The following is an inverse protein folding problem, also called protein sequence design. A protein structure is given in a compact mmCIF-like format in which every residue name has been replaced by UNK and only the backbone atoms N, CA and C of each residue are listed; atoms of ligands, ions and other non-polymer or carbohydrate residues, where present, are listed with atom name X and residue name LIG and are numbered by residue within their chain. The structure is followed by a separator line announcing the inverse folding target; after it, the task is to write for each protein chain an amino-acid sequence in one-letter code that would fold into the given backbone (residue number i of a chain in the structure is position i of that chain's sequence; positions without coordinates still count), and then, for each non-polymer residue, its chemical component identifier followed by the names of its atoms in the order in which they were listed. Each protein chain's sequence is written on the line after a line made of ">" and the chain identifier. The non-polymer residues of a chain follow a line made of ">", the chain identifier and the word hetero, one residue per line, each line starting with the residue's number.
data_IF_357572680565
#
_entry.id   IF_357572680565
#
_cell.length_a   1.000
_cell.length_b   1.000
_cell.length_c   1.000
_cell.angle_alpha   90.00
_cell.angle_beta   90.00
_cell.angle_gamma   90.00
#
_symmetry.space_group_name_H-M   'P 1'
#
loop_
_entity.id
_entity.type
_entity.pdbx_description
1 polymer ?
#
# COMPACT_ATOMS: atom_id res chain seq x y z
N UNK A 1 -5.83 -8.36 -28.72
CA UNK A 1 -6.98 -8.09 -27.55
C UNK A 1 -6.82 -7.05 -26.98
N UNK A 2 -6.69 -5.73 -28.30
CA UNK A 2 -6.81 -4.09 -27.09
C UNK A 2 -7.64 -3.64 -26.38
N UNK A 3 -8.81 -4.27 -26.07
CA UNK A 3 -9.70 -3.32 -25.13
C UNK A 3 -8.79 -4.64 -23.40
N UNK A 4 -8.63 -5.48 -23.78
CA UNK A 4 -7.82 -6.16 -22.45
C UNK A 4 -6.88 -5.47 -22.14
N UNK A 5 -5.92 -4.79 -22.95
CA UNK A 5 -4.68 -4.51 -22.84
C UNK A 5 -5.05 -2.81 -22.36
N UNK A 6 -5.86 -2.04 -22.60
CA UNK A 6 -6.39 -0.98 -22.13
C UNK A 6 -6.78 -0.88 -20.85
N UNK A 7 -7.76 -1.92 -20.30
CA UNK A 7 -8.21 -2.17 -19.21
C UNK A 7 -7.03 -2.36 -18.37
N UNK A 8 -6.11 -3.63 -18.60
CA UNK A 8 -4.97 -3.98 -17.98
C UNK A 8 -4.34 -3.13 -17.60
N UNK A 9 -3.93 -1.88 -18.41
CA UNK A 9 -3.05 -0.47 -18.68
C UNK A 9 -3.57 0.16 -17.69
N UNK A 10 -4.63 0.87 -17.49
CA UNK A 10 -5.25 1.58 -16.24
C UNK A 10 -5.15 0.72 -15.07
N UNK A 11 -5.12 -0.75 -14.81
CA UNK A 11 -5.15 -1.57 -13.65
C UNK A 11 -3.57 -1.43 -13.25
N UNK A 12 -2.69 -1.63 -14.19
CA UNK A 12 -1.65 -1.43 -13.91
C UNK A 12 -0.62 -0.20 -13.38
N UNK A 13 -1.41 0.86 -14.06
CA UNK A 13 -1.15 2.28 -13.55
C UNK A 13 -1.47 2.78 -12.38
N UNK A 14 -2.88 1.77 -12.18
CA UNK A 14 -3.48 2.11 -10.81
C UNK A 14 -1.97 1.46 -9.66
N UNK A 15 -2.02 0.39 -9.70
CA UNK A 15 -0.94 -0.56 -8.92
C UNK A 15 0.16 0.43 -8.77
N UNK A 16 1.37 0.91 -10.03
CA UNK A 16 2.07 1.92 -10.29
C UNK A 16 2.08 3.19 -9.38
N UNK A 17 0.84 3.41 -9.27
CA UNK A 17 0.61 5.05 -7.89
C UNK A 17 1.19 6.07 -9.00
N UNK A 18 -0.07 5.56 -9.89
CA UNK A 18 -0.49 6.82 -11.22
C UNK A 18 -1.27 8.00 -10.71
N UNK A 19 -1.03 9.31 -10.73
CA UNK A 19 -1.91 10.79 -9.97
C UNK A 19 -3.07 9.99 -10.88
N UNK A 20 -4.07 10.81 -9.94
CA UNK A 20 -5.67 10.69 -9.95
C UNK A 20 -6.27 9.11 -10.42
N UNK A 21 -5.18 7.91 -9.64
CA UNK A 21 -6.20 6.55 -9.70
C UNK A 21 -5.93 6.44 -7.90
N UNK A 22 -6.65 5.67 -7.17
CA UNK A 22 -6.81 5.07 -6.36
C UNK A 22 -5.68 4.40 -5.21
N UNK A 23 -4.50 4.05 -5.70
CA UNK A 23 -3.00 3.61 -5.33
C UNK A 23 -1.69 4.78 -5.14
N UNK A 24 -2.59 5.91 -5.94
CA UNK A 24 -1.51 7.12 -5.73
C UNK A 24 -1.76 7.66 -4.81
N UNK A 25 -2.71 7.62 -4.08
CA UNK A 25 -3.32 8.55 -3.11
C UNK A 25 -3.35 7.65 -1.64
N UNK A 26 -3.40 6.20 -1.48
CA UNK A 26 -2.42 5.52 -0.65
C UNK A 26 -1.49 5.74 -0.31
N UNK A 27 -0.37 5.81 -1.36
CA UNK A 27 1.38 5.16 -1.27
C UNK A 27 1.45 6.88 -0.72
N UNK A 28 0.99 8.09 -0.92
CA UNK A 28 1.59 9.60 -0.65
C UNK A 28 0.79 9.83 0.69
N UNK A 29 -0.27 9.28 1.16
CA UNK A 29 -0.77 9.06 2.93
C UNK A 29 0.21 8.27 3.36
N UNK A 30 0.79 7.50 3.00
CA UNK A 30 1.97 6.36 3.75
C UNK A 30 3.02 7.09 3.92
N UNK A 31 3.72 7.78 2.55
CA UNK A 31 4.70 8.71 2.59
C UNK A 31 4.62 9.87 3.60
N UNK A 32 3.70 10.48 3.97
CA UNK A 32 3.30 11.40 4.81
C UNK A 32 3.42 11.00 5.87
N UNK A 33 3.16 9.95 6.48
CA UNK A 33 3.22 9.06 7.39
C UNK A 33 4.68 8.66 8.36
N UNK A 34 4.75 8.07 7.02
CA UNK A 34 6.98 7.84 7.27
C UNK A 34 7.64 9.21 7.36
N UNK A 35 7.33 10.00 6.82
CA UNK A 35 8.32 11.24 7.00
C UNK A 35 8.27 11.88 7.92
N UNK A 36 7.11 11.67 8.81
CA UNK A 36 7.29 12.69 10.26
C UNK A 36 8.08 11.52 11.36
N UNK A 37 7.75 10.08 10.93
CA UNK A 37 8.53 9.68 11.78
C UNK A 37 10.12 9.10 11.20
N UNK A 38 10.73 9.64 10.25
CA UNK A 38 12.08 9.24 9.51
C UNK A 38 12.45 9.31 8.09
N UNK A 39 13.03 10.69 7.33
CA UNK A 39 13.04 10.71 6.72
C UNK A 39 14.02 9.99 5.73
N UNK A 40 15.14 9.10 6.20
CA UNK A 40 16.12 8.26 5.38
C UNK A 40 14.80 6.68 4.95
N UNK A 41 13.98 6.85 6.17
CA UNK A 41 13.07 5.55 5.57
C UNK A 41 12.32 6.28 4.88
N UNK A 42 11.67 7.30 4.17
CA UNK A 42 10.71 7.71 3.48
C UNK A 42 11.55 7.66 1.84
N UNK A 43 12.95 8.45 2.14
CA UNK A 43 13.83 7.99 0.86
C UNK A 43 14.02 6.79 0.38
N UNK A 44 14.19 5.85 1.07
CA UNK A 44 14.12 4.30 0.80
C UNK A 44 12.90 3.65 0.45
N UNK A 45 11.97 3.95 0.70
CA UNK A 45 10.33 3.79 0.54
C UNK A 45 9.81 4.31 -0.59
N UNK A 46 10.31 5.62 -1.39
CA UNK A 46 9.76 6.13 -2.69
C UNK A 46 10.49 5.70 -3.68
N UNK A 47 12.36 5.56 -3.21
CA UNK A 47 12.89 4.85 -4.41
C UNK A 47 12.33 3.34 -4.62
N UNK A 48 11.77 2.74 -3.42
CA UNK A 48 10.87 1.21 -4.12
C UNK A 48 10.16 1.26 -4.87
N UNK A 49 9.24 2.58 -4.77
CA UNK A 49 7.69 3.17 -5.86
C UNK A 49 8.49 3.00 -7.08
N UNK A 50 9.17 3.86 -6.64
CA UNK A 50 9.80 4.22 -8.72
C UNK A 50 10.36 3.15 -9.14
N UNK A 51 10.88 2.18 -8.49
CA UNK A 51 11.57 0.94 -8.97
C UNK A 51 10.63 -0.47 -9.43
N UNK A 52 9.45 -0.13 -8.52
CA UNK A 52 8.04 -0.91 -8.59
C UNK A 52 7.55 -0.23 -10.04
N UNK A 53 7.35 1.15 -10.19
CA UNK A 53 6.84 1.62 -11.68
C UNK A 53 7.60 1.22 -13.10
N UNK A 54 8.78 1.16 -12.39
CA UNK A 54 9.43 1.19 -13.86
C UNK A 54 9.33 -0.17 -14.35
N UNK A 55 9.61 -1.72 -13.44
CA UNK A 55 9.27 -3.39 -13.41
C UNK A 55 7.70 -3.13 -14.04
N UNK A 56 6.74 -2.64 -13.82
CA UNK A 56 5.50 -2.70 -14.41
C UNK A 56 5.05 -2.36 -15.58
N UNK A 57 5.76 -1.10 -15.80
CA UNK A 57 5.91 -0.33 -17.38
C UNK A 57 6.90 -1.42 -18.08
N UNK A 58 7.66 -1.72 -17.59
CA UNK A 58 8.35 -2.64 -18.72
C UNK A 58 8.20 -4.04 -18.63
N UNK A 59 7.55 -4.61 -17.83
CA UNK A 59 6.45 -6.03 -17.90
C UNK A 59 5.40 -5.83 -19.36
N UNK A 60 4.65 -4.31 -18.67
CA UNK A 60 3.44 -4.02 -19.41
C UNK A 60 4.05 -4.35 -20.97
N UNK A 61 4.79 -3.32 -21.29
CA UNK A 61 5.67 -3.65 -23.07
C UNK A 61 6.27 -4.57 -23.04
N UNK A 62 6.88 -5.76 -22.46
CA UNK A 62 6.68 -7.43 -22.93
C UNK A 62 5.90 -8.13 -22.52
N UNK A 63 5.18 -8.13 -21.95
CA UNK A 63 3.72 -9.29 -22.70
C UNK A 63 2.56 -8.57 -23.13
N UNK A 64 2.16 -7.20 -23.59
CA UNK A 64 1.51 -7.26 -24.43
C UNK A 64 1.60 -6.47 -25.99
N UNK A 65 3.16 -6.43 -25.79
CA UNK A 65 4.11 -5.34 -27.41
C UNK A 65 5.40 -6.33 -27.56
N UNK A 66 5.17 -7.50 -26.88
CA UNK A 66 6.38 -8.73 -27.28
C UNK A 66 6.26 -9.23 -28.65
N UNK A 67 6.66 -10.22 -29.47
CA UNK A 67 7.17 -10.59 -30.51
C UNK A 67 6.35 -11.98 -30.38
N UNK A 68 4.81 -12.56 -30.84
CA UNK A 68 3.95 -13.44 -31.42
C UNK A 68 5.00 -14.39 -31.20
N UNK A 69 5.28 -15.55 -30.60
CA UNK A 69 6.31 -16.65 -30.29
C UNK A 69 5.39 -17.72 -31.03
N UNK A 70 4.02 -17.94 -30.86
CA UNK A 70 3.52 -18.89 -31.44
C UNK A 70 2.07 -18.46 -32.34
N UNK A 71 1.90 -18.93 -33.30
CA UNK A 71 0.77 -18.94 -34.12
C UNK A 71 -0.76 -19.21 -33.56
N UNK A 72 -1.07 -19.98 -32.40
CA UNK A 72 -1.86 -19.81 -31.62
C UNK A 72 -2.41 -18.35 -31.00
N UNK A 73 -1.34 -17.65 -30.89
CA UNK A 73 -1.12 -16.51 -29.68
C UNK A 73 -2.77 -15.43 -31.03
N UNK A 74 -2.38 -15.79 -31.96
CA UNK A 74 -3.18 -15.11 -33.04
C UNK A 74 -5.04 -15.37 -32.96
N UNK A 75 -5.33 -16.26 -32.27
CA UNK A 75 -6.35 -16.79 -32.06
C UNK A 75 -7.05 -16.41 -30.82
N UNK A 76 -6.55 -15.60 -30.33
CA UNK A 76 -6.87 -15.01 -28.67
C UNK A 76 -7.91 -13.96 -29.03
N UNK A 77 -8.71 -14.26 -29.13
CA UNK A 77 -10.31 -13.08 -28.93
C UNK A 77 -10.12 -12.54 -27.97
N UNK A 78 -10.67 -11.30 -28.25
CA UNK A 78 -10.61 -10.10 -27.21
C UNK A 78 -12.16 -10.29 -26.16
N UNK A 79 -12.01 -9.82 -24.93
CA UNK A 79 -12.89 -9.84 -24.10
C UNK A 79 -14.30 -9.92 -24.74
N UNK A 80 -14.79 -10.87 -24.00
CA UNK A 80 -16.64 -11.28 -23.79
C UNK A 80 -17.48 -10.23 -23.14
N UNK A 81 -18.55 -9.79 -23.67
CA UNK A 81 -19.40 -8.63 -22.73
C UNK A 81 -19.68 -8.86 -21.29
N UNK A 82 -19.19 -10.45 -20.80
CA UNK A 82 -19.43 -10.78 -19.91
C UNK A 82 -18.49 -10.67 -18.83
N UNK A 83 -16.91 -10.47 -19.46
CA UNK A 83 -15.69 -10.22 -18.76
C UNK A 83 -15.59 -8.84 -18.86
N UNK A 84 -16.00 -8.29 -19.67
CA UNK A 84 -16.16 -6.59 -19.42
C UNK A 84 -17.21 -6.01 -18.18
N UNK A 85 -18.40 -6.72 -18.18
CA UNK A 85 -19.16 -5.90 -17.15
C UNK A 85 -18.44 -6.02 -15.55
N UNK A 86 -18.02 -7.51 -15.10
CA UNK A 86 -16.89 -7.38 -14.20
C UNK A 86 -15.97 -6.78 -14.37
N UNK A 87 -14.74 -6.10 -15.17
CA UNK A 87 -13.99 -5.74 -15.37
C UNK A 87 -14.49 -3.74 -15.18
N UNK A 88 -15.22 -3.55 -15.96
CA UNK A 88 -15.68 -2.20 -15.71
C UNK A 88 -16.17 -1.58 -14.45
N UNK A 89 -16.77 -2.22 -13.58
CA UNK A 89 -16.90 -1.33 -12.16
C UNK A 89 -16.01 -1.00 -11.40
N UNK A 90 -14.78 -2.00 -11.86
CA UNK A 90 -13.64 -2.24 -10.86
C UNK A 90 -12.97 -1.04 -11.17
N UNK A 91 -12.94 -0.85 -12.64
CA UNK A 91 -11.93 0.45 -13.12
C UNK A 91 -13.04 1.71 -12.98
N UNK A 92 -14.06 1.44 -12.99
CA UNK A 92 -15.23 3.46 -12.01
C UNK A 92 -14.24 3.44 -10.69
N UNK A 93 -14.53 2.13 -9.79
CA UNK A 93 -14.46 2.47 -8.30
C UNK A 93 -12.37 3.17 -8.50
N UNK A 94 -12.12 2.36 -8.89
CA UNK A 94 -10.58 2.69 -8.78
C UNK A 94 -10.40 4.28 -9.60
N UNK A 95 -10.55 4.85 -10.11
CA UNK A 95 -10.90 6.20 -10.59
C UNK A 95 -11.37 7.05 -9.35
N UNK A 96 -12.80 6.41 -9.18
CA UNK A 96 -13.75 6.93 -8.47
C UNK A 96 -12.51 7.57 -7.03
N UNK A 97 -12.08 6.58 -6.40
CA UNK A 97 -11.31 6.55 -5.25
C UNK A 97 -9.84 7.42 -5.43
N UNK A 98 -9.62 7.47 -6.51
CA UNK A 98 -8.41 8.44 -7.00
C UNK A 98 -8.79 9.73 -7.07
N UNK A 99 -9.86 9.98 -7.53
CA UNK A 99 -10.46 11.73 -7.70
C UNK A 99 -11.16 12.17 -6.66
N UNK A 100 -12.15 10.95 -5.84
CA UNK A 100 -12.57 11.40 -4.75
C UNK A 100 -12.45 10.52 -3.10
N UNK A 101 -10.67 10.93 -2.46
CA UNK A 101 -10.31 10.08 -1.61
C UNK A 101 -11.19 10.24 -0.58
N UNK A 102 -10.98 11.94 -0.77
CA UNK A 102 -12.14 12.59 0.83
C UNK A 102 -12.93 11.58 1.31
N UNK A 103 -14.24 11.11 0.34
CA UNK A 103 -15.58 10.58 0.99
C UNK A 103 -14.84 9.53 1.46
N UNK A 104 -14.17 8.27 1.05
CA UNK A 104 -13.58 7.06 2.02
C UNK A 104 -12.99 7.73 3.14
N UNK A 105 -11.69 8.14 3.17
CA UNK A 105 -11.01 8.95 4.19
C UNK A 105 -11.66 9.62 5.50
N UNK A 106 -12.68 10.22 5.61
CA UNK A 106 -13.25 11.14 6.19
C UNK A 106 -14.48 9.82 7.00
N UNK A 107 -14.64 8.44 6.34
CA UNK A 107 -15.08 7.66 7.10
C UNK A 107 -14.74 6.86 7.97
N UNK A 108 -12.89 6.89 7.61
CA UNK A 108 -12.02 6.19 8.47
C UNK A 108 -11.64 6.81 9.95
N UNK A 109 -11.36 8.54 9.59
CA UNK A 109 -11.05 8.98 10.71
C UNK A 109 -11.44 9.35 11.99
N UNK A 110 -12.87 8.93 12.49
CA UNK A 110 -13.13 8.80 13.85
C UNK A 110 -12.59 7.25 14.45
N UNK A 111 -12.60 6.31 13.80
CA UNK A 111 -11.75 4.93 13.87
C UNK A 111 -10.62 4.68 14.23
N UNK A 112 -9.57 5.36 13.18
CA UNK A 112 -7.99 5.47 13.48
C UNK A 112 -7.98 6.49 14.54
N UNK A 113 -8.84 7.62 14.83
CA UNK A 113 -8.55 8.29 16.29
C UNK A 113 -8.35 7.57 17.41
N UNK A 114 -9.58 6.52 17.45
CA UNK A 114 -9.68 5.89 18.67
C UNK A 114 -8.66 4.63 18.90
N UNK A 115 -8.36 4.19 17.99
CA UNK A 115 -7.39 3.43 17.51
C UNK A 115 -5.70 4.08 17.96
N UNK A 116 -5.59 5.28 17.23
CA UNK A 116 -3.88 5.82 17.77
C UNK A 116 -4.16 6.15 19.54
N UNK A 117 -5.41 6.66 19.83
CA UNK A 117 -4.92 6.99 21.75
C UNK A 117 -5.41 6.29 21.88
N UNK A 118 -5.39 4.18 21.73
CA UNK A 118 -5.22 3.23 22.54
C UNK A 118 -3.58 2.84 22.32
N UNK A 119 -3.18 3.22 21.56
CA UNK A 119 -1.94 2.77 21.75
C UNK A 119 -0.81 3.80 22.07
N UNK A 120 -1.34 5.27 22.54
CA UNK A 120 -0.65 6.59 23.16
C UNK A 120 -0.95 5.99 24.79
N UNK A 121 -2.45 5.51 24.90
CA UNK A 121 -2.46 4.85 26.56
C UNK A 121 -1.74 3.55 27.02
N UNK A 122 -1.32 2.93 26.33
CA UNK A 122 -0.50 1.28 26.47
C UNK A 122 0.39 2.10 26.81
N UNK A 123 0.97 2.05 27.88
CA UNK A 123 2.03 1.93 28.81
C UNK A 123 2.81 0.69 27.79
N UNK A 124 4.52 1.54 27.46
CA UNK A 124 5.36 0.42 26.84
C UNK A 124 5.03 -0.83 27.98
N UNK A 125 5.10 -1.93 26.99
CA UNK A 125 5.06 -3.13 27.26
C UNK A 125 6.15 -3.68 28.03
N UNK A 126 6.66 -3.00 29.54
CA UNK A 126 7.56 -3.04 30.02
C UNK A 126 7.76 -4.69 29.87
N UNK A 127 8.17 -5.49 29.09
CA UNK A 127 8.38 -6.91 29.06
C UNK A 127 8.97 -7.01 31.18
N UNK A 128 8.23 -7.33 31.60
CA UNK A 128 8.32 -7.30 33.10
C UNK A 128 8.46 -9.03 32.81
N UNK A 129 9.99 -9.60 32.33
CA UNK A 129 10.27 -10.80 32.98
C UNK A 129 10.15 -11.16 34.43
N UNK A 130 8.60 -11.40 34.69
CA UNK A 130 8.67 -12.55 35.70
C UNK A 130 9.22 -13.21 36.08
N UNK A 131 10.43 -13.49 36.37
CA UNK A 131 11.38 -14.52 36.95
C UNK A 131 10.92 -14.73 38.22
N UNK A 132 10.27 -16.28 38.00
CA UNK A 132 10.15 -16.34 39.29
C UNK A 132 10.89 -16.70 39.90
N UNK A 133 10.83 -16.27 41.12
CA UNK A 133 11.72 -16.82 42.12
C UNK A 133 12.83 -15.11 43.13
N UNK A 134 12.62 -14.05 42.01
CA UNK A 134 13.28 -12.93 42.57
C UNK A 134 12.33 -11.91 43.52
N UNK A 135 12.42 -11.47 44.69
CA UNK A 135 11.70 -10.89 45.54
C UNK A 135 11.85 -9.45 44.91
N UNK A 136 10.66 -8.85 45.48
CA UNK A 136 9.97 -7.18 43.98
C UNK A 136 11.00 -5.91 44.90
N UNK A 137 12.19 -6.03 45.79
CA UNK A 137 12.76 -5.69 46.51
C UNK A 137 14.20 -4.76 46.15
N UNK A 138 14.95 -5.69 45.13
CA UNK A 138 16.05 -5.24 44.45
C UNK A 138 15.95 -4.14 43.19
N UNK A 139 14.81 -4.02 42.94
CA UNK A 139 14.68 -3.08 41.72
C UNK A 139 14.85 -1.57 42.04
N UNK A 140 14.57 -0.92 43.15
CA UNK A 140 14.44 0.18 43.43
C UNK A 140 16.04 0.87 44.26
N UNK A 141 16.87 -0.47 44.77
CA UNK A 141 17.97 -0.07 44.95
C UNK A 141 19.17 0.24 43.45
N UNK A 142 19.00 -0.04 42.85
CA UNK A 142 19.54 0.55 41.44
C UNK A 142 19.56 1.60 41.11
N UNK A 143 18.56 2.40 41.06
CA UNK A 143 18.13 4.10 40.57
C UNK A 143 19.16 4.52 41.25
N UNK A 144 19.32 4.04 42.99
CA UNK A 144 19.84 4.94 43.80
C UNK A 144 21.48 5.25 44.04
N UNK A 145 22.15 4.23 43.28
CA UNK A 145 23.76 4.20 42.94
C UNK A 145 24.35 4.32 41.71
N UNK A 146 23.44 5.25 40.56
CA UNK A 146 24.48 5.96 39.72
C UNK A 146 24.16 6.87 39.72
N UNK A 147 23.82 8.09 40.92
CA UNK A 147 23.92 9.58 41.53
C UNK A 147 25.39 10.17 41.56
#
# INVERSE_FOLDING_TARGET
>A
MPVFAGLFLVTMLSSAGLPGLNGFVGEILCFFGIFAANKVLTALAVSTVILSAAYLLWLYKRVMHGPLKDPEDKRLRDLDGRELIILVPIIVLIVFMGLFPGTILRKMDASIARYIESFRNKPPVAMTLNVPGRPAQEATTVAELER
#
